data_IF_942442119335
#
_entry.id   IF_942442119335
#
_cell.length_a   1.000
_cell.length_b   1.000
_cell.length_c   1.000
_cell.angle_alpha   90.00
_cell.angle_beta   90.00
_cell.angle_gamma   90.00
#
_symmetry.space_group_name_H-M   'P 1'
#
loop_
_entity.id
_entity.type
_entity.pdbx_description
1 polymer ?
#
# COMPACT_ATOMS: atom_id res chain seq x y z
N UNK A 1 13.14 -25.43 -34.67
CA UNK A 1 12.94 -23.54 -34.46
C UNK A 1 12.14 -23.47 -33.58
N UNK A 2 12.79 -23.21 -32.14
CA UNK A 2 12.37 -22.62 -31.06
C UNK A 2 11.48 -21.14 -31.17
N UNK A 3 10.54 -20.89 -31.07
CA UNK A 3 9.35 -19.73 -30.85
C UNK A 3 9.84 -19.78 -29.14
N UNK A 4 11.25 -18.42 -28.81
CA UNK A 4 10.86 -17.64 -27.89
C UNK A 4 9.52 -16.76 -27.39
N UNK A 5 8.69 -17.63 -26.72
CA UNK A 5 7.66 -16.69 -26.41
C UNK A 5 7.57 -15.45 -25.44
N UNK A 6 8.03 -14.30 -26.26
CA UNK A 6 8.29 -13.06 -25.45
C UNK A 6 6.91 -12.76 -24.71
N UNK A 7 6.39 -12.92 -23.44
CA UNK A 7 5.58 -12.75 -22.42
C UNK A 7 6.06 -11.19 -22.56
N UNK A 8 4.90 -10.58 -23.16
CA UNK A 8 4.53 -9.15 -22.89
C UNK A 8 4.48 -8.93 -21.80
N UNK A 9 5.02 -8.30 -21.02
CA UNK A 9 4.80 -7.01 -19.33
C UNK A 9 3.89 -6.17 -19.45
N UNK A 10 2.93 -6.14 -18.97
CA UNK A 10 2.27 -4.80 -19.22
C UNK A 10 2.05 -4.56 -17.99
N UNK A 11 3.94 -4.02 -17.15
CA UNK A 11 4.10 -3.47 -16.25
C UNK A 11 3.28 -2.14 -15.63
N UNK A 12 2.94 -1.90 -14.82
CA UNK A 12 2.51 -0.43 -14.59
C UNK A 12 4.10 0.77 -14.56
N UNK A 13 3.91 2.02 -15.48
CA UNK A 13 5.39 2.69 -15.12
C UNK A 13 4.95 3.84 -14.12
N UNK A 14 5.56 3.64 -12.64
CA UNK A 14 5.58 4.51 -11.85
C UNK A 14 6.69 5.31 -12.21
N UNK A 15 7.25 6.59 -12.65
CA UNK A 15 7.95 7.50 -11.86
C UNK A 15 9.16 7.38 -11.25
N UNK A 16 10.33 7.44 -11.54
CA UNK A 16 11.30 6.68 -10.26
C UNK A 16 11.34 7.90 -9.39
N UNK A 17 11.32 8.82 -9.65
CA UNK A 17 11.33 9.98 -8.30
C UNK A 17 10.34 9.74 -7.69
N UNK A 18 9.00 9.53 -7.75
CA UNK A 18 7.73 9.48 -7.58
C UNK A 18 7.73 7.83 -6.88
N UNK A 19 8.63 7.10 -7.49
CA UNK A 19 8.73 5.71 -6.29
C UNK A 19 9.23 5.80 -5.29
N UNK A 20 10.69 6.50 -5.53
CA UNK A 20 11.82 6.79 -4.59
C UNK A 20 10.78 7.66 -3.14
N UNK A 21 9.87 9.10 -3.83
CA UNK A 21 9.29 9.66 -2.76
C UNK A 21 8.12 8.77 -2.13
N UNK A 22 7.49 8.07 -2.70
CA UNK A 22 6.51 6.72 -1.78
C UNK A 22 7.07 6.01 -0.57
N UNK A 23 8.47 5.18 -1.43
CA UNK A 23 8.89 4.67 -1.04
C UNK A 23 9.34 5.36 0.20
N UNK A 24 9.91 6.31 0.62
CA UNK A 24 10.18 6.95 1.75
C UNK A 24 8.73 7.25 2.48
N UNK A 25 8.26 7.82 1.88
CA UNK A 25 6.80 8.29 2.91
C UNK A 25 6.14 6.73 3.36
N UNK A 26 6.00 5.68 2.23
CA UNK A 26 5.60 4.64 3.19
C UNK A 26 6.31 4.40 4.14
N UNK A 27 7.99 4.16 4.37
CA UNK A 27 8.51 4.19 5.44
C UNK A 27 8.23 4.94 6.62
N UNK A 28 8.27 6.02 6.24
CA UNK A 28 7.67 6.75 7.70
C UNK A 28 6.54 6.65 7.74
N UNK A 29 5.53 6.40 7.31
CA UNK A 29 3.87 5.99 7.57
C UNK A 29 3.97 5.14 8.67
N UNK A 30 4.87 3.92 8.36
CA UNK A 30 4.73 2.14 8.86
C UNK A 30 5.26 2.72 10.04
N UNK A 31 5.91 3.94 10.44
CA UNK A 31 6.71 4.15 11.68
C UNK A 31 6.03 5.27 12.12
N UNK A 32 5.32 5.88 11.73
CA UNK A 32 4.01 6.61 12.39
C UNK A 32 2.87 5.75 12.90
N UNK A 33 2.29 4.70 11.97
CA UNK A 33 1.48 3.88 12.73
C UNK A 33 1.84 2.95 14.09
N UNK A 34 3.41 2.56 13.89
CA UNK A 34 4.38 1.98 15.05
C UNK A 34 3.79 2.86 16.42
N UNK A 35 3.76 4.29 16.07
CA UNK A 35 3.79 5.16 17.09
C UNK A 35 1.85 4.86 17.76
N UNK A 36 1.53 5.18 16.89
CA UNK A 36 -0.06 5.37 16.64
C UNK A 36 -0.49 3.78 17.52
N UNK A 37 0.02 2.87 17.67
CA UNK A 37 -0.05 1.77 18.40
C UNK A 37 -0.09 1.90 19.44
N UNK A 38 1.72 2.12 19.69
CA UNK A 38 1.46 2.90 21.43
C UNK A 38 1.31 4.44 21.78
N UNK A 39 -0.01 4.78 21.46
CA UNK A 39 -0.24 5.74 22.08
C UNK A 39 -0.27 5.65 23.46
N UNK A 40 0.14 6.77 24.15
CA UNK A 40 -0.48 6.53 25.74
C UNK A 40 -2.15 6.46 26.31
N UNK A 41 -2.48 6.96 25.56
CA UNK A 41 -4.30 6.67 25.83
C UNK A 41 -4.78 5.43 24.89
N UNK A 42 -4.40 4.42 24.58
CA UNK A 42 -4.23 3.64 23.74
C UNK A 42 -4.12 3.80 22.43
N UNK A 43 -4.69 2.68 21.39
CA UNK A 43 -4.02 2.18 19.89
C UNK A 43 -4.75 2.72 19.28
N UNK A 44 -4.30 3.98 18.29
CA UNK A 44 -5.27 4.93 17.69
C UNK A 44 -5.51 4.39 16.82
N UNK A 45 -5.19 3.02 15.74
CA UNK A 45 -5.74 2.20 14.66
C UNK A 45 -6.80 1.61 15.04
N UNK A 46 -7.44 1.13 16.67
CA UNK A 46 -8.33 0.36 17.32
C UNK A 46 -9.17 1.99 18.01
N UNK A 47 -9.03 2.92 17.59
CA UNK A 47 -9.92 3.79 17.88
C UNK A 47 -10.33 4.60 16.76
N UNK A 48 -9.86 4.54 15.58
CA UNK A 48 -9.89 4.48 14.51
C UNK A 48 -11.11 3.68 13.74
N UNK A 49 -11.09 2.46 14.04
CA UNK A 49 -11.76 1.64 13.34
C UNK A 49 -11.47 0.05 13.24
N UNK A 50 -10.18 0.09 13.46
CA UNK A 50 -9.37 -1.30 13.35
C UNK A 50 -10.14 -2.31 14.24
N UNK A 51 -9.42 -3.42 14.04
CA UNK A 51 -9.59 -4.89 14.94
C UNK A 51 -8.03 -5.63 15.03
N UNK A 52 -7.90 -6.38 15.60
CA UNK A 52 -6.40 -6.49 16.04
C UNK A 52 -6.43 -8.03 16.28
N UNK A 53 -5.37 -8.82 15.57
CA UNK A 53 -5.03 -10.22 15.90
C UNK A 53 -3.41 -10.20 16.41
N UNK A 54 -2.99 -10.98 17.20
CA UNK A 54 -1.60 -11.26 17.40
C UNK A 54 -1.05 -12.53 16.76
N UNK A 55 0.15 -12.96 16.48
CA UNK A 55 0.61 -14.17 15.57
C UNK A 55 0.25 -15.34 16.83
N UNK A 56 -0.08 -16.54 16.56
CA UNK A 56 0.01 -17.48 17.48
C UNK A 56 1.19 -17.44 18.54
N UNK A 57 2.35 -17.63 17.80
CA UNK A 57 3.77 -17.20 18.70
C UNK A 57 4.11 -15.84 18.44
N UNK A 58 3.76 -14.81 19.48
CA UNK A 58 4.12 -13.47 20.07
C UNK A 58 6.00 -13.59 19.56
N UNK A 59 6.87 -14.27 19.52
CA UNK A 59 8.39 -14.44 19.40
C UNK A 59 8.20 -14.41 17.37
N UNK A 60 7.37 -14.28 16.76
CA UNK A 60 7.73 -14.83 15.68
C UNK A 60 6.84 -14.62 14.40
N UNK A 61 6.44 -13.01 13.80
CA UNK A 61 6.14 -12.82 13.17
C UNK A 61 5.41 -11.11 13.62
N UNK A 62 4.78 -10.70 12.45
CA UNK A 62 4.02 -9.18 12.63
C UNK A 62 2.59 -9.37 13.34
N UNK A 63 2.26 -8.16 14.24
CA UNK A 63 0.84 -8.48 14.16
C UNK A 63 -0.26 -8.17 13.02
N UNK A 64 -1.18 -8.10 12.99
CA UNK A 64 -1.94 -7.86 11.82
C UNK A 64 -2.98 -7.08 12.23
N UNK A 65 -3.13 -5.78 12.18
CA UNK A 65 -4.77 -4.87 11.93
C UNK A 65 -5.70 -5.16 10.76
N UNK A 66 -6.74 -4.88 11.12
CA UNK A 66 -7.86 -5.39 9.95
C UNK A 66 -8.59 -4.17 10.17
N UNK A 67 -9.02 -3.60 9.28
CA UNK A 67 -10.48 -2.96 8.62
C UNK A 67 -10.86 -3.07 7.60
N UNK A 68 -12.80 -3.37 8.07
CA UNK A 68 -13.39 -3.66 6.84
C UNK A 68 -14.51 -3.44 6.92
N UNK A 69 -14.88 -1.90 5.70
CA UNK A 69 -16.00 -1.07 5.50
C UNK A 69 -17.41 -1.81 5.18
N UNK A 70 -18.73 -1.20 5.54
CA UNK A 70 -19.46 -1.57 4.81
C UNK A 70 -20.00 -1.51 3.31
N UNK A 71 -18.47 -0.51 2.77
CA UNK A 71 -18.75 -0.50 1.16
C UNK A 71 -17.54 -1.71 0.76
N UNK A 72 -17.55 -2.60 1.08
CA UNK A 72 -16.11 -3.67 0.87
C UNK A 72 -14.97 -2.97 0.60
N UNK A 73 -14.33 -2.38 1.42
CA UNK A 73 -13.22 -2.29 1.54
C UNK A 73 -12.37 -3.07 2.46
N UNK A 74 -11.01 -3.17 2.24
CA UNK A 74 -10.26 -4.50 2.93
C UNK A 74 -9.35 -4.15 2.69
N UNK A 75 -8.86 -3.56 4.21
CA UNK A 75 -7.44 -3.49 4.90
C UNK A 75 -6.69 -4.01 6.20
N UNK A 76 -5.39 -4.30 5.53
CA UNK A 76 -4.65 -5.09 6.43
C UNK A 76 -3.09 -4.84 6.67
N UNK A 77 -2.40 -4.38 7.49
CA UNK A 77 -1.90 -3.42 8.11
C UNK A 77 -0.48 -4.42 8.92
N UNK A 78 0.28 -4.63 8.46
CA UNK A 78 1.30 -5.41 9.42
C UNK A 78 2.89 -4.91 8.93
N UNK A 79 3.59 -4.54 9.82
CA UNK A 79 5.39 -4.51 10.07
C UNK A 79 5.92 -3.98 8.47
N UNK A 80 5.32 -5.70 7.91
CA UNK A 80 6.40 -5.28 6.42
C UNK A 80 5.16 -5.32 5.27
N UNK A 81 4.11 -4.79 5.00
CA UNK A 81 3.59 -4.23 4.31
C UNK A 81 1.59 -3.71 4.67
N UNK A 82 0.81 -4.00 3.38
CA UNK A 82 -0.21 -3.61 3.53
C UNK A 82 -0.93 -4.32 2.33
N UNK A 83 -1.78 -5.06 2.79
CA UNK A 83 -3.03 -5.74 2.30
C UNK A 83 -4.01 -4.82 1.55
N UNK A 84 -4.34 -4.43 0.25
CA UNK A 84 -5.60 -3.78 0.50
C UNK A 84 -6.84 -4.24 -1.08
N UNK A 85 -7.86 -4.22 -0.37
CA UNK A 85 -8.68 -4.76 -1.41
C UNK A 85 -9.93 -4.06 -1.85
N UNK A 86 -11.24 -4.16 -2.78
CA UNK A 86 -12.24 -3.46 -2.52
C UNK A 86 -12.87 -4.99 -3.28
N UNK A 87 -14.07 -5.26 -3.06
CA UNK A 87 -15.03 -6.59 -3.49
C UNK A 87 -15.04 -6.12 -4.58
N UNK A 88 -15.37 -5.07 -5.43
CA UNK A 88 -15.88 -5.27 -7.05
C UNK A 88 -14.68 -4.89 -7.68
N UNK A 89 -13.53 -4.79 -7.76
CA UNK A 89 -12.21 -4.07 -7.71
C UNK A 89 -11.23 -5.14 -8.18
N UNK A 90 -10.83 -5.56 -7.08
CA UNK A 90 -10.30 -6.93 -6.42
C UNK A 90 -8.74 -6.48 -5.37
N UNK A 91 -8.28 -6.95 -5.51
CA UNK A 91 -6.68 -6.88 -4.43
C UNK A 91 -5.90 -6.53 -4.66
N UNK A 92 -4.68 -5.98 -3.56
CA UNK A 92 -3.48 -5.47 -3.96
C UNK A 92 -2.44 -5.89 -2.52
N UNK A 93 -1.15 -5.78 -2.51
CA UNK A 93 -0.28 -5.79 -1.79
C UNK A 93 0.80 -5.32 -2.21
N UNK A 94 0.53 -3.87 -1.04
CA UNK A 94 1.88 -2.99 -1.14
C UNK A 94 3.31 -3.52 -0.20
N UNK A 95 4.21 -4.04 -0.50
CA UNK A 95 5.73 -4.23 0.66
C UNK A 95 5.82 -3.04 1.09
N UNK A 96 6.31 -2.78 2.31
CA UNK A 96 7.03 -2.04 2.93
C UNK A 96 8.05 -1.15 2.25
N UNK A 97 8.67 -1.81 1.20
CA UNK A 97 10.52 -1.25 0.79
C UNK A 97 9.85 -1.37 -0.53
N UNK A 98 10.32 -0.24 -1.32
CA UNK A 98 10.06 -0.55 -2.89
C UNK A 98 8.94 0.25 -3.56
N UNK A 99 7.78 0.35 -2.92
CA UNK A 99 6.91 1.31 -3.25
C UNK A 99 6.18 0.31 -4.55
N UNK A 100 6.13 -1.45 -4.58
CA UNK A 100 5.90 -2.07 -5.84
C UNK A 100 4.83 -2.76 -5.07
N UNK A 101 3.66 -2.19 -5.86
CA UNK A 101 2.42 -2.79 -6.16
C UNK A 101 2.30 -3.94 -6.73
N UNK A 102 1.15 -4.97 -5.85
CA UNK A 102 1.25 -6.79 -6.59
C UNK A 102 0.03 -7.11 -6.55
N UNK A 103 -0.64 -7.55 -7.70
CA UNK A 103 -1.72 -7.93 -7.36
C UNK A 103 -2.22 -9.41 -6.88
N UNK A 104 -3.39 -9.22 -6.02
CA UNK A 104 -3.52 -10.83 -5.38
C UNK A 104 -5.30 -10.87 -5.91
N UNK A 105 -5.35 -12.33 -5.86
CA UNK A 105 -6.42 -13.03 -6.47
C UNK A 105 -7.46 -13.05 -5.48
N UNK A 106 -7.60 -12.85 -4.21
CA UNK A 106 -8.55 -12.94 -2.96
C UNK A 106 -8.84 -11.71 -2.49
N UNK A 107 -9.76 -11.44 -2.21
CA UNK A 107 -10.36 -9.84 -1.71
C UNK A 107 -9.88 -9.93 0.06
N UNK A 108 -10.06 -11.43 0.67
CA UNK A 108 -9.56 -11.07 2.65
C UNK A 108 -8.36 -11.59 2.05
N UNK A 109 -7.32 -11.50 3.28
CA UNK A 109 -6.19 -12.15 3.64
C UNK A 109 -6.08 -13.33 3.97
N UNK A 110 -5.71 -14.71 3.64
CA UNK A 110 -5.49 -15.88 4.55
C UNK A 110 -5.11 -15.04 6.18
N UNK A 111 -6.09 -15.62 7.16
CA UNK A 111 -5.65 -15.65 8.62
C UNK A 111 -4.51 -15.75 8.94
N UNK A 112 -3.75 -17.02 7.99
CA UNK A 112 -2.33 -17.14 8.65
C UNK A 112 -1.29 -16.43 8.29
N UNK A 113 -1.85 -15.14 7.67
CA UNK A 113 -0.65 -14.72 7.26
C UNK A 113 -0.19 -13.31 8.41
N UNK A 114 0.94 -14.25 8.99
CA UNK A 114 2.15 -13.08 10.00
C UNK A 114 3.83 -13.15 9.49
N UNK A 115 4.23 -13.51 8.80
CA UNK A 115 5.61 -13.16 8.32
C UNK A 115 5.08 -12.90 6.42
N UNK A 116 6.14 -12.20 5.70
CA UNK A 116 6.40 -11.91 4.44
C UNK A 116 6.03 -13.51 3.88
N UNK A 117 6.66 -14.52 3.88
CA UNK A 117 6.61 -15.98 3.67
C UNK A 117 5.21 -16.55 3.35
N UNK A 118 4.69 -16.16 4.60
CA UNK A 118 3.05 -16.45 4.56
C UNK A 118 2.22 -16.01 3.62
N UNK A 119 2.73 -15.69 2.98
CA UNK A 119 2.04 -14.71 1.43
C UNK A 119 1.63 -15.32 0.62
N UNK A 120 0.18 -15.41 -0.04
CA UNK A 120 -0.07 -16.14 -1.39
C UNK A 120 0.82 -15.71 -2.78
N UNK A 121 0.66 -16.26 -3.56
CA UNK A 121 1.40 -15.75 -4.62
C UNK A 121 0.90 -14.58 -5.49
N UNK A 122 2.07 -13.32 -5.60
CA UNK A 122 1.45 -12.31 -5.63
C UNK A 122 2.31 -11.56 -6.94
N UNK A 123 1.85 -11.63 -8.10
CA UNK A 123 1.81 -11.33 -9.32
C UNK A 123 1.29 -9.53 -9.56
N UNK A 124 2.83 -9.56 -10.30
CA UNK A 124 2.60 -7.97 -10.79
C UNK A 124 1.66 -8.18 -12.20
N UNK A 125 0.90 -7.01 -12.81
CA UNK A 125 0.10 -6.61 -13.78
C UNK A 125 1.09 -7.05 -15.04
N UNK A 126 0.24 -7.84 -16.32
CA UNK A 126 0.68 -8.04 -17.21
C UNK A 126 0.14 -8.10 -18.23
N UNK A 127 -1.06 -7.84 -17.91
CA UNK A 127 -2.12 -6.82 -19.03
C UNK A 127 -2.46 -5.13 -18.98
N UNK A 128 -2.95 -4.67 -19.58
CA UNK A 128 -3.41 -3.13 -19.62
C UNK A 128 -4.56 -2.87 -18.75
N UNK A 129 -5.61 -3.79 -18.54
CA UNK A 129 -6.87 -4.05 -17.47
C UNK A 129 -6.21 -4.34 -16.13
N UNK A 130 -5.53 -5.01 -16.06
CA UNK A 130 -4.49 -5.43 -14.87
C UNK A 130 -4.01 -4.58 -14.24
N UNK A 131 -3.32 -3.37 -15.40
CA UNK A 131 -2.18 -2.24 -14.50
C UNK A 131 -3.38 -1.14 -14.26
N UNK A 132 -4.53 -1.32 -15.09
CA UNK A 132 -5.69 -0.14 -14.82
C UNK A 132 -6.19 -0.44 -13.29
N UNK A 133 -6.41 -1.61 -13.20
CA UNK A 133 -7.21 -2.00 -11.37
C UNK A 133 -6.13 -1.97 -10.60
N UNK A 134 -4.80 -2.37 -11.16
CA UNK A 134 -3.41 -2.07 -9.97
C UNK A 134 -3.60 -0.41 -10.00
N UNK A 135 -3.91 0.27 -10.41
CA UNK A 135 -3.74 1.77 -10.23
C UNK A 135 -5.29 2.48 -9.72
N UNK A 136 -6.07 1.78 -9.88
CA UNK A 136 -7.65 2.05 -8.88
C UNK A 136 -7.31 1.33 -7.31
N UNK A 137 -6.54 0.80 -7.19
CA UNK A 137 -6.79 -0.43 -6.35
C UNK A 137 -5.81 0.96 -5.32
N UNK A 138 -4.29 1.02 -6.17
CA UNK A 138 -3.02 1.68 -5.34
C UNK A 138 -3.84 3.46 -5.08
N UNK A 139 -4.47 4.29 -6.25
CA UNK A 139 -5.29 5.45 -5.72
C UNK A 139 -5.98 5.27 -4.34
N UNK A 140 -6.66 4.36 -4.38
CA UNK A 140 -7.77 4.25 -3.46
C UNK A 140 -7.13 4.35 -2.11
N UNK A 141 -6.42 2.77 -1.87
CA UNK A 141 -5.29 2.84 -0.85
C UNK A 141 -4.46 4.26 -0.18
N UNK A 142 -3.89 4.85 -1.36
CA UNK A 142 -3.30 6.11 -0.92
C UNK A 142 -4.31 7.23 -0.12
N UNK A 143 -5.46 7.00 -0.89
CA UNK A 143 -6.26 8.10 -0.47
C UNK A 143 -6.85 7.69 0.71
N UNK A 144 -7.03 6.28 1.27
CA UNK A 144 -7.01 5.74 2.58
C UNK A 144 -5.98 6.19 3.63
N UNK A 145 -5.08 6.36 3.20
CA UNK A 145 -3.81 6.71 4.53
C UNK A 145 -4.05 7.77 4.07
N UNK A 146 -3.94 9.23 3.22
CA UNK A 146 -4.30 10.08 3.36
C UNK A 146 -5.12 10.77 4.61
N UNK A 147 -6.47 10.15 4.58
CA UNK A 147 -7.43 10.00 5.13
C UNK A 147 -7.09 9.66 6.35
N UNK A 148 -6.57 8.79 6.81
CA UNK A 148 -6.11 8.18 8.64
C UNK A 148 -5.13 9.35 8.83
N UNK A 149 -4.21 10.18 8.21
CA UNK A 149 -3.38 10.92 8.78
C UNK A 149 -3.84 12.37 8.50
N UNK A 150 -4.79 12.38 8.23
CA UNK A 150 -5.69 14.01 8.61
C UNK A 150 -6.62 13.39 9.13
N UNK A 151 -7.17 12.11 9.82
CA UNK A 151 -7.66 11.94 11.04
C UNK A 151 -7.28 12.37 12.72
N UNK A 152 -5.77 11.71 11.99
CA UNK A 152 -5.24 11.77 13.29
C UNK A 152 -4.44 13.37 13.48
N UNK A 153 -4.39 14.24 12.45
CA UNK A 153 -4.07 15.77 12.71
C UNK A 153 -5.52 16.19 13.48
N UNK A 154 -6.33 15.85 13.01
CA UNK A 154 -7.71 16.33 13.45
C UNK A 154 -7.85 16.46 14.98
N UNK A 155 -7.25 14.98 15.37
CA UNK A 155 -8.17 14.32 16.85
C UNK A 155 -6.56 14.77 18.01
N UNK A 156 -6.01 13.98 17.38
CA UNK A 156 -4.39 14.76 18.21
C UNK A 156 -3.58 15.69 17.71
N UNK A 157 -4.16 16.24 16.89
CA UNK A 157 -3.18 17.87 16.70
C UNK A 157 -1.89 17.06 15.54
N UNK A 158 -0.91 18.84 15.17
CA UNK A 158 -0.24 18.40 14.52
C UNK A 158 1.30 18.63 15.10
N UNK A 159 1.49 18.74 16.54
CA UNK A 159 2.39 18.76 17.66
C UNK A 159 2.58 16.93 17.93
N UNK A 160 1.51 16.06 17.56
CA UNK A 160 1.44 14.59 17.82
C UNK A 160 2.76 14.12 17.11
N UNK A 161 2.22 14.57 15.39
CA UNK A 161 3.35 14.02 14.65
C UNK A 161 4.74 14.64 14.23
N UNK A 162 5.04 15.63 14.99
CA UNK A 162 6.04 16.40 15.19
C UNK A 162 6.71 15.44 16.33
N UNK A 163 6.15 15.31 17.45
CA UNK A 163 6.72 14.18 18.32
C UNK A 163 6.66 12.72 17.60
N UNK A 164 5.47 12.26 17.01
CA UNK A 164 5.93 10.79 16.67
C UNK A 164 7.15 10.88 15.64
N UNK A 165 7.96 11.52 15.08
CA UNK A 165 8.96 12.15 14.11
C UNK A 165 10.06 12.13 14.61
N UNK A 166 10.22 12.57 15.99
CA UNK A 166 11.42 13.04 16.55
C UNK A 166 12.73 12.18 16.80
N UNK A 167 12.13 11.08 17.11
CA UNK A 167 13.50 9.49 17.07
C UNK A 167 13.44 9.04 15.49
N UNK A 168 12.92 9.96 14.53
CA UNK A 168 13.27 9.20 12.74
C UNK A 168 14.38 9.28 12.38
N UNK A 169 15.20 8.59 11.93
CA UNK A 169 16.36 8.69 11.65
C UNK A 169 16.57 9.31 10.20
N UNK A 170 15.70 9.43 9.15
CA UNK A 170 15.64 9.53 7.70
C UNK A 170 15.40 11.06 7.42
N UNK A 171 15.12 11.36 6.29
CA UNK A 171 14.69 12.97 5.90
C UNK A 171 13.50 12.32 5.93
N UNK A 172 12.12 13.49 6.43
CA UNK A 172 11.09 13.78 6.64
C UNK A 172 10.18 14.29 5.60
N UNK A 173 9.34 13.90 5.55
CA UNK A 173 8.26 14.41 4.75
C UNK A 173 7.62 15.56 5.85
N UNK A 174 7.64 16.70 5.98
CA UNK A 174 7.33 17.32 7.46
C UNK A 174 6.06 16.90 7.69
N UNK A 175 5.81 16.95 9.20
CA UNK A 175 4.21 16.19 9.42
C UNK A 175 2.99 16.93 9.42
N UNK A 176 2.92 18.26 9.29
CA UNK A 176 2.07 18.89 8.25
C UNK A 176 1.50 18.33 6.79
N UNK A 177 2.57 18.11 6.02
CA UNK A 177 2.17 17.61 4.70
C UNK A 177 2.24 16.11 4.20
N UNK A 178 2.14 15.25 5.50
CA UNK A 178 1.93 13.95 5.44
C UNK A 178 0.61 13.24 4.67
N UNK A 179 -0.18 14.04 5.19
CA UNK A 179 -2.02 13.68 4.59
C UNK A 179 -1.91 14.37 3.41
N UNK A 180 -1.30 15.29 3.07
CA UNK A 180 -1.37 16.18 1.69
C UNK A 180 -0.65 15.24 0.57
N UNK A 181 0.70 15.07 0.94
CA UNK A 181 1.49 14.17 0.15
C UNK A 181 0.46 13.01 -0.53
N UNK A 182 0.48 12.41 0.75
CA UNK A 182 -0.68 10.92 0.00
C UNK A 182 -1.81 10.92 -0.87
N UNK A 183 -2.75 12.08 -0.67
CA UNK A 183 -3.71 12.58 -1.63
C UNK A 183 -3.00 12.62 -2.91
N UNK A 184 -1.72 14.07 -2.90
CA UNK A 184 -0.92 14.25 -4.19
C UNK A 184 -1.37 13.00 -4.43
N UNK A 185 -0.27 12.15 -4.17
CA UNK A 185 0.22 10.37 -4.90
C UNK A 185 -1.07 10.01 -5.51
N UNK A 186 -2.20 9.86 -4.65
CA UNK A 186 -3.14 9.57 -5.19
C UNK A 186 -3.95 9.65 -6.14
N UNK A 187 -4.23 11.20 -5.89
CA UNK A 187 -4.78 11.72 -7.66
C UNK A 187 -3.60 11.17 -8.43
N UNK A 188 -2.12 11.39 -8.30
CA UNK A 188 -1.24 11.32 -9.63
C UNK A 188 -0.97 10.14 -10.16
N UNK A 189 -1.84 9.06 -9.80
CA UNK A 189 -1.78 7.70 -9.89
C UNK A 189 -2.21 7.54 -11.20
N UNK A 190 -3.40 8.23 -11.54
CA UNK A 190 -3.73 8.20 -12.98
C UNK A 190 -3.19 8.78 -14.10
N UNK A 191 -1.94 9.43 -13.53
CA UNK A 191 -1.03 9.87 -14.90
C UNK A 191 0.02 8.84 -15.00
N UNK A 192 0.00 7.57 -14.15
CA UNK A 192 1.01 6.25 -14.43
C UNK A 192 0.75 5.46 -15.63
N UNK A 193 1.49 5.39 -16.51
CA UNK A 193 0.98 5.14 -17.64
C UNK A 193 1.43 3.17 -17.41
N UNK A 194 -0.03 2.74 -18.32
CA UNK A 194 0.11 0.98 -18.03
C UNK A 194 0.94 0.97 -19.47
N UNK A 195 2.24 0.29 -19.73
CA UNK A 195 2.77 0.32 -20.91
C UNK A 195 2.37 -0.90 -21.47
N UNK A 196 1.55 -0.94 -22.69
CA UNK A 196 1.23 -1.91 -23.52
C UNK A 196 2.37 -1.71 -25.02
N UNK A 197 2.78 -3.22 -24.44
CA UNK A 197 4.02 -3.20 -25.52
C UNK A 197 3.23 -2.96 -26.63
N UNK A 198 3.47 -1.63 -27.60
CA UNK A 198 2.87 -1.85 -29.14
C UNK A 198 3.42 -3.68 -29.85
N UNK A 199 2.35 -4.18 -30.58
CA UNK A 199 2.78 -5.29 -31.24
C UNK A 199 3.10 -4.63 -32.44
N UNK A 200 4.60 -5.43 -32.81
CA UNK A 200 5.46 -5.03 -34.09
C UNK A 200 4.21 -5.91 -35.16
N UNK A 201 3.93 -5.02 -35.69
CA UNK A 201 3.06 -5.42 -37.12
C UNK A 201 4.32 -5.77 -38.20
N UNK A 202 5.29 -6.56 -38.60
CA UNK A 202 6.01 -6.77 -39.73
C UNK A 202 5.17 -7.43 -40.38
N UNK A 203 4.87 -6.63 -41.75
CA UNK A 203 4.13 -6.99 -42.74
C UNK A 203 4.82 -7.93 -43.29
N UNK A 204 3.95 -9.38 -43.59
CA UNK A 204 4.21 -9.83 -44.63
C UNK A 204 4.52 -10.02 -46.16
N UNK A 205 5.67 -9.52 -46.62
CA UNK A 205 5.54 -9.44 -48.89
C UNK A 205 6.99 -10.56 -48.63
#
# INVERSE_FOLDING_TARGET
MNQKTETATGSISIPADIQKVATALLHQQMWCWGYDIRHPEGNMLLRYTFTYQRPPDPSVGSSRYMLCDRQGQHIVLWGFGIWYAQTEVGGLFLQRYGFSPRLTCTIEPPASIWTPLHLPVLRVPITSEEGHTTLILLSSLLSWIGGYEQWVQENLGEDYRKWSLSGWPHRVIPPANIATMWQRLARDCHTWQCSTMMENTVATQ
#
